data_IF_356078012655
#
_entry.id   IF_356078012655
#
_cell.length_a   1.000
_cell.length_b   1.000
_cell.length_c   1.000
_cell.angle_alpha   90.00
_cell.angle_beta   90.00
_cell.angle_gamma   90.00
#
_symmetry.space_group_name_H-M   'P 1'
#
loop_
_entity.id
_entity.type
_entity.pdbx_description
1 polymer ?
#
# COMPACT_ATOMS: atom_id res chain seq x y z
N UNK A 1 -2.44 5.01 -2.09
CA UNK A 1 -1.37 5.72 -1.83
C UNK A 1 0.64 5.35 -1.88
N UNK A 2 0.21 3.86 -0.88
CA UNK A 2 1.54 3.06 -0.39
C UNK A 2 1.65 2.56 -1.99
N UNK A 3 0.28 1.89 -2.95
CA UNK A 3 1.15 1.17 -4.02
C UNK A 3 1.92 1.81 -5.19
N UNK A 4 1.22 3.34 -5.20
CA UNK A 4 2.12 4.54 -5.98
C UNK A 4 3.57 4.49 -5.33
N UNK A 5 3.43 4.53 -3.94
CA UNK A 5 4.79 4.59 -3.20
C UNK A 5 5.21 3.32 -3.74
N UNK A 6 5.59 2.50 -3.48
CA UNK A 6 6.11 1.61 -3.76
C UNK A 6 6.45 0.81 -5.57
N UNK A 7 5.69 1.49 -5.91
CA UNK A 7 5.73 1.11 -7.44
C UNK A 7 6.87 2.52 -7.59
N UNK A 8 6.41 3.59 -7.65
CA UNK A 8 7.38 4.86 -7.58
C UNK A 8 9.20 4.11 -7.21
N UNK A 9 9.09 3.37 -5.93
CA UNK A 9 10.50 3.14 -5.20
C UNK A 9 11.14 1.98 -6.09
N UNK A 10 10.14 1.66 -6.70
CA UNK A 10 10.57 0.46 -7.37
C UNK A 10 11.22 1.03 -8.94
N UNK A 11 10.49 1.70 -9.26
CA UNK A 11 10.80 2.29 -10.86
C UNK A 11 12.31 3.04 -10.31
N UNK A 12 12.50 3.58 -9.79
CA UNK A 12 13.75 4.26 -9.26
C UNK A 12 14.93 3.55 -9.19
N UNK A 13 14.72 2.12 -8.96
CA UNK A 13 15.95 1.31 -8.83
C UNK A 13 16.51 1.35 -7.55
N UNK A 14 15.88 2.04 -6.59
CA UNK A 14 16.51 2.59 -5.41
C UNK A 14 17.31 1.80 -4.47
N UNK A 15 18.33 2.06 -3.91
CA UNK A 15 18.85 0.61 -2.81
C UNK A 15 17.97 0.93 -1.72
N UNK A 16 18.08 -0.57 -0.97
CA UNK A 16 17.25 -0.99 0.10
C UNK A 16 17.28 0.18 1.21
N UNK A 17 18.29 0.61 1.66
CA UNK A 17 18.56 1.98 2.69
C UNK A 17 17.35 3.29 2.08
N UNK A 18 18.02 3.96 0.79
CA UNK A 18 16.57 4.73 0.38
C UNK A 18 15.49 4.34 0.32
N UNK A 19 15.09 3.46 0.16
CA UNK A 19 13.60 2.31 0.05
C UNK A 19 13.15 3.16 1.63
N UNK A 20 14.28 2.61 2.60
CA UNK A 20 13.57 2.52 4.31
C UNK A 20 13.19 3.88 4.48
N UNK A 21 14.35 4.71 4.23
CA UNK A 21 14.27 6.53 4.43
C UNK A 21 12.85 6.72 3.88
N UNK A 22 12.83 6.66 2.69
CA UNK A 22 11.63 7.22 2.07
C UNK A 22 9.80 6.81 2.47
N UNK A 23 10.20 4.82 2.98
CA UNK A 23 9.24 4.67 3.74
C UNK A 23 9.03 5.23 5.11
N UNK A 24 9.95 5.66 5.89
CA UNK A 24 9.93 6.05 6.84
C UNK A 24 9.30 7.78 6.96
N UNK A 25 10.03 8.34 5.98
CA UNK A 25 9.19 9.75 6.00
C UNK A 25 7.93 9.65 5.37
N UNK A 26 7.34 8.84 4.58
CA UNK A 26 5.99 8.68 4.86
C UNK A 26 5.03 8.35 5.64
N UNK A 27 5.93 7.94 6.92
CA UNK A 27 4.45 6.79 7.63
C UNK A 27 4.83 7.93 8.61
N UNK A 28 6.22 8.41 9.12
CA UNK A 28 6.37 9.76 9.57
C UNK A 28 5.17 11.01 9.81
N UNK A 29 5.33 11.41 8.37
CA UNK A 29 3.74 12.40 7.54
C UNK A 29 2.92 11.66 7.90
N UNK A 30 2.21 10.96 7.53
CA UNK A 30 1.09 10.25 7.44
C UNK A 30 0.72 10.29 9.15
N UNK A 31 1.52 9.96 10.00
CA UNK A 31 1.24 9.59 11.26
C UNK A 31 1.06 11.49 12.27
N UNK A 32 2.12 12.28 11.53
CA UNK A 32 1.85 13.84 12.02
C UNK A 32 0.41 14.30 11.47
N UNK A 33 -0.23 13.69 10.58
CA UNK A 33 -1.58 14.60 10.10
C UNK A 33 -2.40 13.70 10.88
N UNK A 34 -2.77 12.35 10.98
CA UNK A 34 -3.26 12.20 11.47
C UNK A 34 -3.35 12.29 13.05
N UNK A 35 -2.67 12.82 13.84
CA UNK A 35 -2.76 13.59 15.29
C UNK A 35 -3.10 14.76 15.01
N UNK A 36 -2.75 15.56 13.96
CA UNK A 36 -3.50 17.05 13.71
C UNK A 36 -4.74 16.73 13.15
N UNK A 37 -5.16 15.57 12.82
CA UNK A 37 -6.64 15.85 12.01
C UNK A 37 -6.51 16.22 10.62
N UNK A 38 -5.32 16.19 9.70
CA UNK A 38 -5.23 17.30 9.09
C UNK A 38 -5.27 15.98 7.58
N UNK A 39 -5.58 16.31 6.41
CA UNK A 39 -5.36 15.54 4.85
C UNK A 39 -3.74 15.44 4.97
N UNK A 40 -3.19 14.27 3.74
CA UNK A 40 -2.28 14.15 4.05
C UNK A 40 -2.04 14.73 2.26
N UNK A 41 -1.54 15.88 2.59
CA UNK A 41 -1.37 16.64 0.89
C UNK A 41 -0.36 15.99 0.04
N UNK A 42 -0.68 15.23 -1.39
CA UNK A 42 0.43 14.53 -2.52
C UNK A 42 1.65 15.65 -2.42
N UNK A 43 1.50 16.34 -2.86
CA UNK A 43 2.31 17.43 -2.92
C UNK A 43 3.53 17.47 -1.84
N UNK A 44 3.00 18.28 -0.59
CA UNK A 44 4.23 17.87 0.38
C UNK A 44 4.33 16.71 0.59
N UNK A 45 4.35 15.94 0.74
CA UNK A 45 4.46 14.12 0.95
C UNK A 45 5.95 14.08 0.02
N UNK A 46 5.40 14.62 -1.91
CA UNK A 46 6.64 14.43 -2.55
C UNK A 46 7.75 14.75 -2.30
N UNK A 47 7.55 15.95 -1.60
CA UNK A 47 8.89 16.67 -1.10
C UNK A 47 9.20 16.54 0.16
N UNK A 48 8.41 15.67 1.22
CA UNK A 48 8.85 15.09 2.00
C UNK A 48 10.20 13.46 1.76
N UNK A 49 9.26 12.82 0.47
CA UNK A 49 9.90 11.77 0.20
C UNK A 49 11.43 12.08 -0.57
N UNK A 50 11.25 12.72 -1.43
CA UNK A 50 12.51 13.49 -2.02
C UNK A 50 12.88 14.83 -2.23
N UNK A 51 13.63 15.54 -1.34
CA UNK A 51 13.98 16.70 -0.92
C UNK A 51 15.08 17.12 -2.17
N UNK A 52 15.43 16.50 -2.85
CA UNK A 52 16.44 16.64 -4.15
C UNK A 52 15.45 16.52 -5.41
N UNK A 53 14.14 16.03 -5.54
CA UNK A 53 13.07 16.06 -6.67
C UNK A 53 11.46 16.09 -6.04
N UNK A 54 11.46 17.11 -5.74
CA UNK A 54 10.23 17.54 -4.37
C UNK A 54 9.29 16.72 -5.60
N UNK A 55 8.89 17.11 -6.77
CA UNK A 55 7.69 16.63 -7.69
C UNK A 55 7.95 15.42 -8.19
N UNK A 56 8.42 14.70 -8.25
CA UNK A 56 9.02 13.49 -8.65
C UNK A 56 7.88 11.77 -8.30
N UNK A 57 7.30 12.23 -6.67
CA UNK A 57 6.38 11.05 -6.56
C UNK A 57 5.13 11.91 -7.11
N UNK A 58 4.68 12.78 -6.71
CA UNK A 58 3.82 13.99 -7.03
C UNK A 58 3.36 13.29 -8.76
N UNK A 59 4.31 13.98 -9.68
CA UNK A 59 3.98 13.46 -10.88
C UNK A 59 3.79 11.63 -11.38
N UNK A 60 4.43 10.95 -10.74
CA UNK A 60 4.84 9.67 -10.60
C UNK A 60 3.21 9.35 -10.26
N UNK A 61 2.89 9.46 -9.55
CA UNK A 61 1.07 9.34 -9.14
C UNK A 61 -0.12 9.76 -10.31
N UNK A 62 0.36 11.08 -10.65
CA UNK A 62 -0.45 11.68 -11.74
C UNK A 62 -0.48 11.12 -13.29
N UNK A 63 0.88 10.51 -13.43
CA UNK A 63 0.60 10.26 -14.70
C UNK A 63 0.89 8.79 -14.70
N UNK A 64 0.41 7.69 -13.90
CA UNK A 64 0.53 6.63 -13.67
C UNK A 64 -1.34 6.56 -13.76
N UNK A 65 -2.27 7.08 -13.30
CA UNK A 65 -3.69 7.35 -13.17
C UNK A 65 -4.07 6.35 -11.50
N UNK A 66 -3.31 7.01 -10.97
CA UNK A 66 -3.36 6.18 -9.24
C UNK A 66 -4.88 6.33 -8.84
N UNK A 67 -5.86 7.06 -9.89
CA UNK A 67 -7.11 7.54 -8.79
C UNK A 67 -7.39 8.69 -7.94
N UNK A 68 -5.80 9.10 -7.22
CA UNK A 68 -5.33 9.29 -5.86
C UNK A 68 -6.37 10.87 -5.77
N UNK A 69 -6.90 11.89 -5.16
CA UNK A 69 -7.54 13.24 -4.50
C UNK A 69 -5.90 13.48 -4.71
N UNK A 70 -5.54 14.79 -4.76
CA UNK A 70 -4.37 15.86 -4.13
C UNK A 70 -4.12 15.81 -2.54
N UNK A 71 -5.45 15.67 -2.10
CA UNK A 71 -5.50 15.54 -0.69
C UNK A 71 -6.18 14.38 0.05
N UNK A 72 -5.62 13.50 0.64
CA UNK A 72 -6.07 12.13 1.12
C UNK A 72 -6.20 12.18 2.66
N UNK A 73 -7.50 11.57 3.65
CA UNK A 73 -7.94 11.74 4.51
C UNK A 73 -6.97 10.92 5.48
N UNK A 74 -5.91 11.53 6.49
CA UNK A 74 -5.05 10.75 7.70
C UNK A 74 -5.72 10.26 8.22
N UNK A 75 -6.84 9.49 8.44
CA UNK A 75 -7.59 8.94 9.16
C UNK A 75 -6.59 7.46 9.32
N UNK A 76 -6.77 6.74 10.75
CA UNK A 76 -6.24 5.38 10.67
C UNK A 76 -7.08 4.25 10.35
N UNK A 77 -8.45 4.76 9.48
CA UNK A 77 -8.77 3.99 8.87
C UNK A 77 -8.88 3.99 7.66
N UNK A 78 -8.18 5.06 6.94
CA UNK A 78 -8.06 4.87 5.45
C UNK A 78 -6.48 4.69 5.54
N UNK A 79 -5.72 4.78 6.45
CA UNK A 79 -4.16 4.43 6.56
C UNK A 79 -4.24 2.47 6.54
N UNK A 80 -5.14 1.81 7.35
CA UNK A 80 -5.52 0.78 8.06
C UNK A 80 -6.14 0.00 6.43
N UNK A 81 -6.81 0.73 5.70
CA UNK A 81 -7.52 0.36 4.08
C UNK A 81 -5.86 0.07 3.04
N UNK A 82 -5.31 1.53 3.13
CA UNK A 82 -3.92 1.26 2.66
C UNK A 82 -3.25 0.16 3.13
N UNK A 83 -3.17 -0.31 4.14
CA UNK A 83 -2.13 -1.58 4.51
C UNK A 83 -2.61 -2.69 4.44
N UNK A 84 -4.13 -2.97 4.16
CA UNK A 84 -4.96 -4.15 4.27
C UNK A 84 -6.23 -4.13 3.45
N UNK A 85 -6.20 -5.33 2.09
CA UNK A 85 -7.60 -5.62 1.47
C UNK A 85 -8.09 -6.39 2.45
N UNK A 86 -9.64 -6.27 2.68
CA UNK A 86 -10.85 -6.92 3.52
C UNK A 86 -11.61 -7.55 2.59
N UNK A 87 -12.05 -8.32 2.79
CA UNK A 87 -13.48 -8.96 1.34
C UNK A 87 -14.27 -9.96 2.46
N UNK A 88 -15.75 -9.50 2.31
CA UNK A 88 -16.51 -10.67 2.80
C UNK A 88 -17.36 -11.14 1.93
N UNK A 89 -18.50 -12.40 1.83
CA UNK A 89 -18.97 -12.83 1.17
C UNK A 89 -19.26 -14.45 1.46
N UNK A 90 -20.64 -14.36 1.81
CA UNK A 90 -21.72 -16.26 1.91
C UNK A 90 -20.49 -16.85 2.68
N UNK A 91 -20.07 -16.45 4.00
CA UNK A 91 -19.50 -17.19 5.18
C UNK A 91 -17.34 -17.13 4.51
N UNK A 92 -17.55 -16.48 3.90
CA UNK A 92 -16.12 -16.72 3.37
C UNK A 92 -15.11 -14.59 4.04
N UNK A 93 -14.74 -14.33 4.74
CA UNK A 93 -13.85 -13.36 4.88
C UNK A 93 -12.78 -13.95 4.64
N UNK A 94 -12.38 -12.66 3.76
CA UNK A 94 -10.33 -12.98 3.57
C UNK A 94 -9.78 -11.00 4.11
N UNK A 95 -8.46 -11.67 4.86
CA UNK A 95 -7.80 -10.47 4.95
C UNK A 95 -6.29 -10.45 5.00
N UNK A 96 -5.66 -9.87 3.96
CA UNK A 96 -4.32 -10.24 3.79
C UNK A 96 -3.88 -8.31 3.96
N UNK A 97 -2.45 -8.47 3.93
CA UNK A 97 -1.85 -7.23 3.82
C UNK A 97 -1.54 -6.49 2.41
N UNK A 98 -1.79 -5.52 2.01
CA UNK A 98 -1.39 -4.74 0.53
C UNK A 98 0.45 -5.16 -0.01
N UNK A 99 1.07 -5.47 0.92
CA UNK A 99 2.14 -5.95 0.18
C UNK A 99 2.73 -7.51 0.21
N UNK A 100 1.73 -7.74 0.27
CA UNK A 100 1.72 -9.30 0.12
C UNK A 100 1.25 -9.57 -1.54
N UNK A 101 -0.10 -9.12 -2.32
CA UNK A 101 -0.30 -8.93 -3.40
C UNK A 101 1.18 -8.75 -4.39
N UNK A 102 1.14 -9.89 -5.39
CA UNK A 102 2.10 -10.13 -6.36
C UNK A 102 3.35 -10.79 -5.94
N UNK A 103 3.34 -11.28 -4.04
CA UNK A 103 4.20 -11.94 -3.67
C UNK A 103 3.92 -13.07 -3.29
N UNK A 104 3.25 -13.26 -2.04
CA UNK A 104 2.07 -14.67 -1.55
C UNK A 104 0.83 -15.02 -2.07
N UNK A 105 0.09 -13.39 -2.71
CA UNK A 105 -1.23 -13.06 -2.79
C UNK A 105 -1.26 -12.91 -4.30
N UNK A 106 -1.86 -13.47 -5.45
CA UNK A 106 -2.06 -13.53 -6.92
C UNK A 106 -3.23 -12.94 -7.40
N UNK A 107 -3.31 -11.88 -7.74
CA UNK A 107 -5.36 -11.63 -8.22
C UNK A 107 -4.76 -11.94 -9.70
N UNK A 108 -5.62 -12.63 -10.56
CA UNK A 108 -5.72 -12.71 -11.59
C UNK A 108 -7.21 -12.10 -12.24
N UNK A 109 -7.40 -10.51 -12.62
CA UNK A 109 -8.41 -9.86 -13.16
C UNK A 109 -9.69 -10.68 -13.95
N UNK A 110 -8.94 -11.11 -14.82
CA UNK A 110 -9.68 -11.59 -15.91
C UNK A 110 -10.49 -12.87 -15.85
N UNK A 111 -9.66 -13.59 -14.61
CA UNK A 111 -10.52 -15.15 -14.36
C UNK A 111 -11.22 -14.44 -13.08
N UNK A 112 -11.12 -13.22 -12.55
CA UNK A 112 -11.61 -12.87 -11.14
C UNK A 112 -11.44 -14.12 -10.02
N UNK A 113 -10.46 -14.36 -9.96
CA UNK A 113 -9.20 -15.39 -8.89
C UNK A 113 -8.37 -14.59 -8.05
N UNK A 114 -8.74 -15.03 -7.01
CA UNK A 114 -7.42 -15.07 -5.98
C UNK A 114 -6.70 -15.99 -5.53
N UNK A 115 -5.28 -16.12 -5.62
CA UNK A 115 -4.35 -17.14 -5.48
C UNK A 115 -3.39 -16.94 -3.92
N UNK A 116 -3.59 -17.76 -3.38
CA UNK A 116 -3.15 -17.79 -2.01
C UNK A 116 -1.86 -18.53 -2.13
N UNK A 117 -0.80 -18.35 -1.99
CA UNK A 117 0.51 -19.36 -1.63
C UNK A 117 1.22 -19.40 -0.15
N UNK A 118 1.51 -20.25 0.40
CA UNK A 118 2.08 -20.47 1.64
C UNK A 118 1.35 -20.27 2.63
N UNK A 119 0.21 -21.37 2.93
CA UNK A 119 -1.41 -20.90 3.21
C UNK A 119 -0.66 -21.30 4.84
N UNK A 120 -1.57 -20.55 6.26
CA UNK A 120 -1.04 -20.51 7.78
C UNK A 120 -1.31 -22.26 7.77
N UNK A 121 -0.06 -22.67 8.45
CA UNK A 121 -0.32 -24.51 9.03
C UNK A 121 -1.58 -25.03 9.53
N UNK A 122 -1.74 -23.77 10.23
CA UNK A 122 -3.17 -24.56 10.75
C UNK A 122 -4.36 -24.27 10.05
N UNK A 123 -4.23 -23.55 8.92
CA UNK A 123 -5.32 -23.52 7.81
C UNK A 123 -5.22 -24.94 6.89
N UNK A 124 -3.86 -24.63 6.74
CA UNK A 124 -3.36 -26.45 5.73
C UNK A 124 -4.04 -27.27 6.55
N UNK A 125 -3.48 -28.03 7.89
CA UNK A 125 -4.15 -28.71 8.47
C UNK A 125 -5.47 -29.41 9.04
N UNK A 126 -6.30 -28.08 8.75
CA UNK A 126 -7.61 -28.23 8.65
C UNK A 126 -8.21 -28.83 7.55
N UNK A 127 -7.76 -28.53 7.04
CA UNK A 127 -7.89 -28.77 4.78
C UNK A 127 -7.51 -30.40 4.75
N UNK A 128 -6.55 -30.63 5.48
CA UNK A 128 -5.78 -32.02 5.28
C UNK A 128 -6.61 -32.83 6.24
N UNK A 129 -7.44 -32.78 7.45
CA UNK A 129 -8.32 -33.54 7.96
C UNK A 129 -9.73 -33.74 7.73
N UNK A 130 -9.73 -33.30 6.91
CA UNK A 130 -11.01 -33.51 5.84
C UNK A 130 -11.23 -34.66 5.09
#
# INVERSE_FOLDING_TARGET
LLKAFSDFVESEDLPEESTREKTKALVDYASSQSKMGEPIALEELSGLIDEDRPRAFYDHIRNKDYGLSPEIPADKRTLNQFRRFTGRAEGLSISFEAHLLGDKIEYDEEKGTLIIKGLPTQLTDQLKRR
#
